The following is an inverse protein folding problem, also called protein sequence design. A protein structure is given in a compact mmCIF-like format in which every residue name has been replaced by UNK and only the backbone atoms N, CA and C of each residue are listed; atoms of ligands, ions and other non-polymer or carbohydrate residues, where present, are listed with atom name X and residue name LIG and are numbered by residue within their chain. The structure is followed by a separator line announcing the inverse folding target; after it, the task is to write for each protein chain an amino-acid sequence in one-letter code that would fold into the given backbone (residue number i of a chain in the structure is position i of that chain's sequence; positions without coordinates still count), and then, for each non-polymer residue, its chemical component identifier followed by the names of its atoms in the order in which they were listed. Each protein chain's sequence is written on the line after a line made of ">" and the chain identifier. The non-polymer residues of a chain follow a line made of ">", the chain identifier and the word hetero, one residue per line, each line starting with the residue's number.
data_IF_289528902571
#
_entry.id   IF_289528902571
#
_cell.length_a   1.000
_cell.length_b   1.000
_cell.length_c   1.000
_cell.angle_alpha   90.00
_cell.angle_beta   90.00
_cell.angle_gamma   90.00
#
_symmetry.space_group_name_H-M   'P 1'
#
loop_
_entity.id
_entity.type
_entity.pdbx_description
1 polymer ?
#
# COMPACT_ATOMS: atom_id res chain seq x y z
N UNK A 1 -40.22 -14.17 26.53
CA UNK A 1 -40.53 -12.97 27.50
C UNK A 1 -39.69 -11.79 27.27
N UNK A 2 -40.67 -10.82 26.49
CA UNK A 2 -41.06 -9.44 26.49
C UNK A 2 -39.75 -8.45 26.07
N UNK A 3 -40.10 -7.81 24.76
CA UNK A 3 -40.43 -6.69 24.63
C UNK A 3 -39.27 -5.75 25.40
N UNK A 4 -39.12 -4.40 24.53
CA UNK A 4 -39.39 -3.46 24.20
C UNK A 4 -38.68 -2.97 23.25
N UNK A 5 -38.98 -2.03 21.84
CA UNK A 5 -38.69 -0.86 21.40
C UNK A 5 -39.59 -0.17 21.57
N UNK A 6 -40.00 1.37 21.04
CA UNK A 6 -39.49 1.94 20.64
C UNK A 6 -39.15 3.45 20.35
N UNK A 7 -38.25 4.49 20.35
CA UNK A 7 -39.63 5.89 19.70
C UNK A 7 -38.71 6.73 18.84
N UNK A 8 -38.77 7.21 17.40
CA UNK A 8 -39.24 8.17 16.89
C UNK A 8 -39.90 9.35 17.17
N UNK A 9 -39.35 10.22 16.25
CA UNK A 9 -40.08 11.55 16.35
C UNK A 9 -39.48 12.56 15.52
N UNK A 10 -39.70 12.56 14.37
CA UNK A 10 -40.63 13.18 13.64
C UNK A 10 -40.78 14.72 13.59
N UNK A 11 -41.44 15.24 12.42
CA UNK A 11 -42.21 16.63 12.39
C UNK A 11 -41.44 17.84 12.10
N UNK A 12 -41.35 18.45 11.02
CA UNK A 12 -42.57 18.75 10.20
C UNK A 12 -41.93 19.74 9.05
N UNK A 13 -42.74 19.67 8.10
CA UNK A 13 -43.30 20.96 6.93
C UNK A 13 -44.73 21.73 7.93
N UNK A 14 -44.78 22.77 6.96
CA UNK A 14 -45.38 23.12 6.54
C UNK A 14 -45.41 24.30 5.45
N UNK A 15 -45.30 24.94 4.36
CA UNK A 15 -46.43 25.10 3.29
C UNK A 15 -46.96 26.40 4.37
N UNK A 16 -46.88 27.43 3.04
CA UNK A 16 -48.16 28.06 2.93
C UNK A 16 -48.06 29.71 2.28
N UNK A 17 -48.58 29.69 0.86
CA UNK A 17 -49.08 30.39 0.53
C UNK A 17 -50.64 31.03 0.97
N UNK A 18 -50.48 32.24 0.71
CA UNK A 18 -52.25 32.71 -0.27
C UNK A 18 -52.30 34.06 -0.80
N UNK A 19 -52.15 34.25 -1.81
CA UNK A 19 -53.70 34.65 -2.49
C UNK A 19 -54.24 36.08 -1.86
N UNK A 20 -54.69 37.18 -3.07
CA UNK A 20 -55.92 37.07 -3.59
C UNK A 20 -55.48 38.95 -3.31
N UNK A 21 -56.28 39.82 -4.34
CA UNK A 21 -57.76 39.91 -4.70
C UNK A 21 -57.41 42.02 -5.35
N UNK A 22 -57.71 41.82 -5.85
CA UNK A 22 -58.91 43.21 -6.41
C UNK A 22 -58.69 45.07 -5.95
N UNK A 23 -58.84 45.91 -6.69
CA UNK A 23 -60.15 46.33 -7.55
C UNK A 23 -59.75 47.33 -8.39
N UNK A 24 -60.07 46.97 -9.72
CA UNK A 24 -61.52 47.88 -10.13
C UNK A 24 -61.44 49.25 -9.96
N UNK A 25 -61.50 50.41 -10.27
CA UNK A 25 -62.54 51.20 -11.48
C UNK A 25 -62.05 51.98 -12.43
N UNK A 26 -62.44 51.56 -13.44
CA UNK A 26 -63.78 52.46 -14.15
C UNK A 26 -64.08 53.98 -14.34
N UNK A 27 -63.97 54.63 -15.24
CA UNK A 27 -64.69 55.20 -15.76
C UNK A 27 -64.33 56.59 -16.74
N UNK A 28 -64.33 56.03 -18.16
CA UNK A 28 -65.81 57.03 -18.74
C UNK A 28 -65.34 58.29 -19.17
N UNK A 29 -65.67 58.37 -20.59
CA UNK A 29 -65.89 59.12 -21.66
C UNK A 29 -65.31 60.20 -21.97
N UNK A 30 -65.36 60.19 -23.57
CA UNK A 30 -66.09 60.47 -24.42
C UNK A 30 -65.64 62.05 -24.82
N UNK A 31 -65.90 61.89 -26.38
CA UNK A 31 -66.65 62.69 -27.83
C UNK A 31 -65.65 63.06 -28.30
N UNK A 32 -65.87 62.66 -29.81
CA UNK A 32 -65.51 62.96 -31.34
C UNK A 32 -66.01 64.30 -31.06
N UNK A 33 -65.88 65.15 -32.77
CA UNK A 33 -65.27 64.79 -34.00
C UNK A 33 -64.65 66.02 -34.82
N UNK A 34 -63.63 65.33 -35.56
CA UNK A 34 -63.96 66.30 -36.70
C UNK A 34 -62.76 66.99 -37.83
N UNK A 35 -63.06 66.09 -38.62
CA UNK A 35 -62.13 66.70 -40.05
C UNK A 35 -60.73 66.76 -40.25
N UNK A 36 -60.93 66.18 -41.92
CA UNK A 36 -60.17 66.23 -42.56
C UNK A 36 -59.25 66.97 -42.71
N UNK A 37 -57.81 66.26 -43.55
CA UNK A 37 -57.18 66.85 -44.73
C UNK A 37 -56.14 66.22 -45.63
N UNK A 38 -57.12 65.90 -46.35
CA UNK A 38 -55.81 64.65 -47.44
C UNK A 38 -54.52 65.49 -47.89
N UNK A 39 -53.52 64.83 -47.28
CA UNK A 39 -52.58 64.61 -48.60
C UNK A 39 -51.86 63.91 -48.38
N UNK A 40 -51.06 63.31 -49.42
CA UNK A 40 -49.66 62.87 -50.63
C UNK A 40 -49.34 61.71 -49.61
N UNK A 41 -49.39 60.50 -50.10
CA UNK A 41 -48.30 59.44 -50.34
C UNK A 41 -46.97 59.54 -50.44
N UNK A 42 -45.73 59.50 -49.49
CA UNK A 42 -44.59 59.41 -50.36
C UNK A 42 -44.38 58.04 -49.78
N UNK A 43 -44.06 57.01 -50.60
CA UNK A 43 -43.36 56.12 -50.16
C UNK A 43 -42.08 55.95 -49.44
N UNK A 44 -42.02 55.81 -48.22
CA UNK A 44 -40.61 55.35 -47.67
C UNK A 44 -40.47 54.08 -47.81
N UNK A 45 -39.55 53.83 -48.73
CA UNK A 45 -38.92 52.44 -48.48
C UNK A 45 -38.09 52.07 -47.08
N UNK A 46 -39.10 51.20 -46.62
CA UNK A 46 -37.58 50.87 -45.74
C UNK A 46 -36.89 50.07 -45.93
N UNK A 47 -35.52 50.72 -46.58
CA UNK A 47 -34.13 50.44 -46.17
C UNK A 47 -34.52 49.28 -44.76
N UNK A 48 -34.08 47.99 -44.44
CA UNK A 48 -33.83 46.66 -44.03
C UNK A 48 -32.04 47.22 -43.88
N UNK A 49 -31.76 47.95 -42.90
CA UNK A 49 -30.64 47.72 -42.40
C UNK A 49 -29.93 46.74 -42.36
N UNK A 50 -29.43 45.79 -42.96
CA UNK A 50 -28.68 44.25 -42.73
C UNK A 50 -27.74 44.80 -41.91
N UNK A 51 -27.93 44.85 -40.77
CA UNK A 51 -26.55 44.65 -39.48
C UNK A 51 -25.61 43.46 -40.18
N UNK A 52 -24.19 44.61 -40.35
CA UNK A 52 -23.33 43.20 -40.80
C UNK A 52 -23.17 42.38 -39.21
N UNK A 53 -23.30 41.28 -39.90
CA UNK A 53 -22.91 40.36 -39.09
C UNK A 53 -21.19 40.24 -38.53
N UNK A 54 -21.05 41.17 -37.81
CA UNK A 54 -19.38 41.01 -37.31
C UNK A 54 -18.93 39.51 -36.65
N UNK A 55 -19.70 38.64 -36.68
CA UNK A 55 -19.28 37.66 -35.84
C UNK A 55 -18.34 36.58 -36.82
N UNK A 56 -18.49 37.24 -37.94
CA UNK A 56 -17.77 36.14 -38.63
C UNK A 56 -16.00 36.62 -39.12
N UNK A 57 -15.62 36.95 -38.42
CA UNK A 57 -14.17 37.33 -38.60
C UNK A 57 -13.25 36.53 -37.56
N UNK A 58 -14.15 36.01 -36.54
CA UNK A 58 -13.47 35.09 -35.32
C UNK A 58 -13.17 34.04 -35.60
N UNK A 59 -14.16 33.21 -36.67
CA UNK A 59 -13.83 31.99 -37.56
C UNK A 59 -12.90 31.35 -37.84
N UNK A 60 -11.90 32.24 -38.48
CA UNK A 60 -10.87 31.58 -39.42
C UNK A 60 -9.60 31.52 -38.15
N UNK A 61 -9.63 32.37 -37.20
CA UNK A 61 -8.76 32.75 -36.10
C UNK A 61 -8.68 31.34 -35.06
N UNK A 62 -9.99 30.94 -34.56
CA UNK A 62 -10.42 29.72 -33.44
C UNK A 62 -9.70 28.39 -34.51
N UNK A 63 -10.30 28.47 -36.04
CA UNK A 63 -9.96 26.69 -36.42
C UNK A 63 -8.38 26.88 -36.72
N UNK A 64 -7.67 28.17 -37.02
CA UNK A 64 -6.31 28.15 -36.78
C UNK A 64 -5.36 28.11 -35.49
N UNK A 65 -6.30 28.77 -34.89
CA UNK A 65 -5.35 28.25 -33.22
C UNK A 65 -6.08 26.64 -32.75
N UNK A 66 -7.17 26.09 -33.21
CA UNK A 66 -7.33 24.48 -32.94
C UNK A 66 -6.50 24.00 -33.86
N UNK A 67 -6.20 24.00 -35.12
CA UNK A 67 -5.10 23.50 -35.78
C UNK A 67 -3.59 23.51 -35.38
N UNK A 68 -3.43 24.64 -34.83
CA UNK A 68 -1.61 24.80 -34.27
C UNK A 68 -1.93 24.17 -32.97
N UNK A 69 -2.97 24.13 -32.24
CA UNK A 69 -3.08 22.99 -30.93
C UNK A 69 -2.80 21.54 -30.89
N UNK A 70 -3.85 21.15 -31.95
CA UNK A 70 -4.01 19.80 -32.41
C UNK A 70 -2.58 19.53 -32.79
N UNK A 71 -2.03 20.57 -34.04
CA UNK A 71 -1.13 19.84 -34.80
C UNK A 71 0.41 19.39 -33.53
N UNK A 72 0.49 20.62 -32.59
CA UNK A 72 1.29 20.44 -31.48
C UNK A 72 1.46 19.39 -30.91
N UNK A 73 -0.19 18.98 -30.18
CA UNK A 73 -0.18 18.01 -29.50
C UNK A 73 -0.09 16.61 -30.33
N UNK A 74 -0.48 16.30 -31.55
CA UNK A 74 0.29 15.65 -32.42
C UNK A 74 1.54 15.17 -32.37
N UNK A 75 2.60 16.38 -32.36
CA UNK A 75 3.78 16.38 -32.65
C UNK A 75 4.52 16.11 -31.50
N UNK A 76 3.94 16.58 -30.04
CA UNK A 76 4.31 15.92 -29.06
C UNK A 76 4.35 14.90 -28.46
N UNK A 77 3.03 14.20 -29.19
CA UNK A 77 2.72 12.35 -28.91
C UNK A 77 3.97 12.01 -29.34
N UNK A 78 3.86 12.36 -30.91
CA UNK A 78 4.66 11.59 -31.96
C UNK A 78 6.24 11.77 -31.25
N UNK A 79 6.78 12.48 -30.48
CA UNK A 79 8.25 12.87 -30.13
C UNK A 79 8.38 12.27 -28.84
N UNK A 80 6.93 12.01 -27.84
CA UNK A 80 7.44 10.86 -26.73
C UNK A 80 7.58 9.55 -27.29
N UNK A 81 6.85 9.40 -27.97
CA UNK A 81 6.63 7.69 -28.52
C UNK A 81 7.65 7.52 -29.60
N UNK A 82 8.73 8.39 -29.77
CA UNK A 82 10.19 8.73 -30.68
C UNK A 82 10.65 7.63 -30.55
N UNK A 83 11.59 6.90 -30.86
CA UNK A 83 13.09 5.93 -30.29
C UNK A 83 13.79 6.86 -29.25
N UNK A 84 13.82 7.82 -29.27
CA UNK A 84 14.81 8.93 -27.87
C UNK A 84 14.51 8.48 -26.79
N UNK A 85 13.20 8.12 -26.53
CA UNK A 85 12.07 8.17 -24.99
C UNK A 85 11.78 6.53 -24.84
N UNK A 86 12.29 5.73 -25.31
CA UNK A 86 11.84 3.96 -25.83
C UNK A 86 12.93 3.37 -24.37
N UNK A 87 12.46 3.13 -23.54
CA UNK A 87 13.58 2.10 -22.19
C UNK A 87 14.32 1.50 -23.43
N UNK A 88 15.40 1.93 -23.13
CA UNK A 88 16.79 1.00 -23.65
C UNK A 88 17.77 0.26 -22.43
N UNK A 89 17.85 1.18 -21.14
CA UNK A 89 18.46 0.63 -20.47
C UNK A 89 17.14 0.40 -18.75
N UNK A 90 17.89 -0.80 -18.47
CA UNK A 90 17.37 -0.97 -17.45
C UNK A 90 18.58 -1.51 -15.92
N UNK A 91 18.46 -0.71 -15.40
CA UNK A 91 19.64 -0.73 -14.16
C UNK A 91 19.01 -1.17 -13.10
N UNK A 92 19.28 -2.90 -12.53
CA UNK A 92 18.82 -3.18 -11.78
C UNK A 92 20.01 -3.13 -10.23
N UNK A 93 20.13 -2.55 -9.27
CA UNK A 93 20.78 -2.53 -7.83
C UNK A 93 20.10 -3.22 -6.77
N UNK A 94 21.22 -3.74 -5.88
CA UNK A 94 20.52 -4.38 -5.04
C UNK A 94 19.72 -6.40 -4.71
N UNK A 95 20.45 -6.62 -5.92
CA UNK A 95 20.05 -7.96 -6.11
C UNK A 95 21.68 -9.14 -5.38
N UNK A 96 21.27 -9.49 -4.65
CA UNK A 96 22.08 -10.80 -4.21
C UNK A 96 21.36 -12.33 -4.43
N UNK A 97 20.49 -12.50 -4.23
CA UNK A 97 19.66 -13.90 -4.03
C UNK A 97 18.96 -14.07 -5.43
N UNK A 98 18.04 -13.32 -6.04
CA UNK A 98 17.21 -13.55 -6.93
C UNK A 98 18.07 -13.63 -8.11
N UNK A 99 17.99 -14.25 -9.05
CA UNK A 99 18.25 -14.00 -10.25
C UNK A 99 18.16 -13.10 -11.71
N UNK A 100 19.16 -12.18 -11.83
CA UNK A 100 18.73 -11.11 -12.49
C UNK A 100 18.09 -11.12 -13.73
N UNK A 101 18.07 -12.18 -14.47
CA UNK A 101 17.70 -12.25 -15.85
C UNK A 101 16.05 -12.70 -15.43
N UNK A 102 15.51 -13.29 -14.57
CA UNK A 102 14.37 -13.57 -14.24
C UNK A 102 13.31 -11.81 -13.60
N UNK A 103 14.30 -11.51 -12.84
CA UNK A 103 13.62 -9.91 -12.42
C UNK A 103 13.86 -9.36 -13.25
N UNK A 104 14.86 -8.96 -14.41
CA UNK A 104 14.05 -8.32 -15.42
C UNK A 104 13.38 -8.64 -16.11
N UNK A 105 12.85 -9.78 -16.52
CA UNK A 105 11.86 -10.68 -17.53
C UNK A 105 10.03 -10.29 -16.79
N UNK A 106 10.57 -10.21 -15.14
CA UNK A 106 9.39 -9.82 -14.54
C UNK A 106 8.93 -8.40 -14.75
N UNK A 107 9.87 -7.17 -14.92
CA UNK A 107 9.65 -6.49 -15.08
C UNK A 107 8.68 -5.59 -16.09
N UNK A 108 8.48 -6.45 -17.38
CA UNK A 108 7.71 -6.46 -18.47
C UNK A 108 8.12 -5.18 -19.25
N UNK A 109 9.75 -4.85 -19.35
CA UNK A 109 9.99 -3.74 -19.76
C UNK A 109 10.75 -4.47 -20.89
N UNK A 110 10.77 -5.32 -21.13
CA UNK A 110 11.02 -6.12 -22.54
C UNK A 110 10.51 -5.76 -23.83
N UNK A 111 11.14 -5.60 -24.74
CA UNK A 111 10.35 -4.22 -25.67
C UNK A 111 10.24 -3.13 -26.51
N UNK A 112 11.03 -2.61 -25.48
CA UNK A 112 11.71 -0.93 -25.54
C UNK A 112 10.07 -0.12 -25.23
N UNK A 113 9.47 -0.50 -24.39
CA UNK A 113 8.21 0.55 -24.33
C UNK A 113 8.68 1.83 -24.08
N UNK A 114 8.19 2.73 -24.55
CA UNK A 114 7.87 4.32 -24.16
C UNK A 114 8.16 4.52 -22.48
N UNK A 115 9.29 5.63 -22.49
CA UNK A 115 9.17 5.83 -20.86
C UNK A 115 7.98 6.06 -19.99
N UNK A 116 7.49 7.11 -20.77
CA UNK A 116 6.33 7.89 -20.54
C UNK A 116 5.15 7.14 -19.39
N UNK A 117 5.00 5.71 -20.53
CA UNK A 117 3.81 4.27 -20.34
C UNK A 117 4.42 3.68 -19.61
N UNK A 118 5.66 3.51 -18.50
CA UNK A 118 5.97 2.93 -18.03
C UNK A 118 5.60 3.26 -16.77
N UNK A 119 4.39 2.36 -15.88
CA UNK A 119 4.31 2.45 -14.68
C UNK A 119 5.28 1.75 -13.85
N UNK A 120 5.64 2.82 -12.95
CA UNK A 120 6.64 2.39 -11.98
C UNK A 120 5.84 2.17 -10.40
N UNK A 121 4.86 1.73 -10.32
CA UNK A 121 3.78 1.09 -9.21
C UNK A 121 3.42 -0.56 -9.92
N UNK A 122 3.48 -0.35 -11.27
CA UNK A 122 3.02 -2.13 -11.87
C UNK A 122 4.46 -2.95 -11.68
N UNK A 123 5.54 -2.09 -12.44
CA UNK A 123 6.77 -2.86 -12.16
C UNK A 123 7.19 -3.37 -10.57
N UNK A 124 7.33 -2.13 -9.65
CA UNK A 124 7.15 -2.54 -8.78
C UNK A 124 6.37 -3.78 -7.74
N UNK A 125 4.63 -3.82 -8.02
CA UNK A 125 4.04 -5.07 -7.56
C UNK A 125 4.37 -6.38 -8.45
N UNK A 126 4.81 -6.35 -10.10
CA UNK A 126 5.46 -7.45 -10.30
C UNK A 126 6.87 -8.10 -9.81
N UNK A 127 7.25 -7.52 -9.51
CA UNK A 127 8.74 -7.63 -8.42
C UNK A 127 8.07 -8.05 -7.30
N UNK A 128 7.70 -7.71 -6.36
CA UNK A 128 7.16 -8.28 -4.98
C UNK A 128 6.70 -9.51 -4.93
N UNK A 129 6.48 -10.33 -5.96
CA UNK A 129 6.14 -11.57 -5.93
C UNK A 129 7.44 -12.68 -5.71
N UNK A 130 8.68 -12.02 -5.81
CA UNK A 130 9.70 -12.21 -5.24
C UNK A 130 10.12 -12.64 -3.85
N UNK A 131 10.61 -13.80 -3.33
CA UNK A 131 10.01 -13.97 -1.67
C UNK A 131 11.05 -13.18 -1.16
N UNK A 132 12.38 -12.92 -1.85
CA UNK A 132 13.81 -12.16 -1.28
C UNK A 132 13.27 -11.00 -2.16
N UNK A 133 12.08 -10.20 -2.54
CA UNK A 133 12.74 -9.04 -2.93
C UNK A 133 11.39 -8.37 -1.74
N UNK A 134 11.89 -7.31 -0.92
CA UNK A 134 11.18 -6.96 0.58
C UNK A 134 10.74 -5.00 0.44
N UNK A 135 11.24 -4.53 -0.86
CA UNK A 135 11.27 -2.98 -1.61
C UNK A 135 11.72 -2.92 -2.47
N UNK A 136 11.33 -2.11 -3.51
CA UNK A 136 11.02 -1.88 -4.78
C UNK A 136 11.18 -0.45 -5.13
N UNK A 137 12.09 0.36 -5.10
CA UNK A 137 12.19 1.55 -5.56
C UNK A 137 11.91 1.77 -7.01
N UNK A 138 11.28 2.31 -8.32
CA UNK A 138 11.45 2.49 -9.35
C UNK A 138 11.24 3.49 -9.96
N UNK A 139 12.57 4.00 -11.05
CA UNK A 139 12.45 5.30 -11.38
C UNK A 139 12.91 5.40 -12.25
N UNK A 140 12.32 6.36 -12.89
CA UNK A 140 12.33 6.90 -14.70
C UNK A 140 13.29 8.23 -14.21
N UNK A 141 14.73 7.80 -14.98
CA UNK A 141 15.85 8.45 -15.73
C UNK A 141 15.67 8.80 -16.91
N UNK A 142 15.18 9.98 -17.37
CA UNK A 142 15.18 10.38 -18.83
C UNK A 142 16.67 10.79 -19.36
N UNK A 143 16.48 10.62 -20.56
CA UNK A 143 15.86 10.20 -22.17
C UNK A 143 15.18 8.55 -21.93
N UNK A 144 15.78 7.54 -21.45
CA UNK A 144 15.32 6.41 -21.96
C UNK A 144 15.72 5.13 -20.98
N UNK A 145 16.26 5.61 -19.53
CA UNK A 145 16.54 4.71 -18.64
C UNK A 145 15.77 4.40 -17.66
N UNK A 146 15.36 3.21 -17.28
CA UNK A 146 14.40 2.54 -15.60
C UNK A 146 15.54 2.22 -14.86
N UNK A 147 15.62 2.89 -13.47
CA UNK A 147 16.58 2.31 -12.64
C UNK A 147 15.38 1.87 -11.68
N UNK A 148 15.86 0.59 -11.10
CA UNK A 148 15.67 -0.65 -10.38
C UNK A 148 16.05 -0.63 -8.87
N UNK A 149 15.90 -0.07 -7.78
CA UNK A 149 16.62 -0.42 -6.73
C UNK A 149 15.93 -1.19 -5.88
N UNK A 150 16.14 -2.50 -5.74
CA UNK A 150 16.15 -3.52 -5.12
C UNK A 150 16.43 -4.14 -3.57
N UNK A 151 15.97 -3.54 -2.18
CA UNK A 151 15.74 -4.17 -0.77
C UNK A 151 15.78 -5.01 -0.39
N UNK A 152 16.50 -6.43 -0.41
CA UNK A 152 16.20 -7.49 -0.42
C UNK A 152 16.15 -7.89 1.13
N UNK A 153 15.06 -9.12 1.45
CA UNK A 153 14.71 -8.99 2.79
C UNK A 153 16.03 -10.05 3.40
N UNK A 154 15.96 -9.44 5.30
CA UNK A 154 16.74 -10.34 5.67
C UNK A 154 16.70 -11.31 5.85
N UNK A 155 17.13 -12.83 5.87
CA UNK A 155 16.68 -14.04 6.75
C UNK A 155 16.86 -13.76 8.03
N UNK A 156 16.16 -14.49 9.46
CA UNK A 156 16.42 -14.18 10.89
C UNK A 156 16.30 -14.95 11.44
N UNK A 157 15.62 -16.60 10.73
CA UNK A 157 15.42 -17.57 11.20
C UNK A 157 15.00 -18.42 10.42
N UNK A 158 14.96 -19.96 10.38
CA UNK A 158 14.76 -20.50 9.59
C UNK A 158 13.39 -22.01 10.01
N UNK A 159 12.81 -22.45 9.39
CA UNK A 159 11.77 -23.19 9.66
C UNK A 159 11.37 -24.65 8.98
N UNK A 160 10.84 -25.59 9.21
CA UNK A 160 10.62 -26.33 8.59
C UNK A 160 9.35 -26.21 7.55
N UNK A 161 8.75 -26.55 6.67
CA UNK A 161 7.40 -26.47 5.85
C UNK A 161 7.19 -28.36 5.76
N UNK A 162 5.69 -28.05 5.46
CA UNK A 162 4.86 -29.51 5.06
C UNK A 162 5.41 -30.50 4.40
N UNK A 163 6.86 -30.23 3.52
CA UNK A 163 7.70 -31.37 2.85
C UNK A 163 8.86 -31.32 3.52
N UNK A 164 9.10 -30.81 5.46
CA UNK A 164 9.98 -31.15 5.61
C UNK A 164 11.17 -30.39 5.16
N UNK A 165 11.07 -30.04 4.56
CA UNK A 165 12.04 -28.96 3.80
C UNK A 165 12.57 -27.32 4.46
N UNK A 166 13.96 -27.42 4.83
CA UNK A 166 14.19 -26.16 5.75
C UNK A 166 14.32 -24.58 4.46
N UNK A 167 13.00 -23.59 5.33
CA UNK A 167 13.01 -22.42 4.57
C UNK A 167 13.34 -21.21 5.37
N UNK A 168 14.28 -20.23 5.50
CA UNK A 168 14.73 -19.23 5.71
C UNK A 168 13.27 -18.13 5.44
N UNK A 169 13.32 -17.51 7.08
CA UNK A 169 12.30 -16.65 7.59
C UNK A 169 12.34 -15.32 7.74
N UNK A 170 11.79 -14.70 7.23
CA UNK A 170 12.10 -12.90 7.57
C UNK A 170 11.59 -12.37 9.13
N UNK A 171 11.89 -11.31 9.54
CA UNK A 171 11.78 -10.77 10.77
C UNK A 171 9.93 -10.42 10.41
N UNK A 172 9.46 -10.55 9.64
CA UNK A 172 7.89 -10.64 9.32
C UNK A 172 7.34 -11.66 9.02
N UNK A 173 7.89 -12.75 9.31
CA UNK A 173 7.67 -13.99 8.93
C UNK A 173 7.10 -14.78 7.54
N UNK A 174 7.86 -13.89 7.02
CA UNK A 174 7.81 -14.48 5.17
C UNK A 174 8.83 -15.50 4.98
N UNK A 175 7.97 -16.31 4.09
CA UNK A 175 9.01 -17.41 3.46
C UNK A 175 9.61 -16.69 2.66
N UNK A 176 11.31 -16.36 2.14
CA UNK A 176 11.96 -16.61 1.63
C UNK A 176 12.57 -17.44 0.69
N UNK A 177 12.43 -18.43 1.16
CA UNK A 177 12.53 -19.94 0.22
C UNK A 177 13.57 -21.02 0.76
N UNK A 178 14.29 -22.16 0.50
CA UNK A 178 14.93 -23.14 0.77
C UNK A 178 15.90 -23.19 1.75
N UNK A 179 16.49 -23.44 2.35
CA UNK A 179 17.50 -22.82 3.51
C UNK A 179 18.67 -24.45 3.70
N UNK A 180 19.96 -24.12 3.47
CA UNK A 180 21.00 -24.83 3.15
C UNK A 180 20.53 -25.89 5.12
N UNK A 181 21.02 -26.78 5.30
CA UNK A 181 20.79 -27.53 6.76
C UNK A 181 22.19 -26.88 7.46
N UNK A 182 22.83 -26.23 6.71
CA UNK A 182 24.09 -26.18 7.75
C UNK A 182 24.38 -24.09 8.15
N UNK A 183 23.00 -23.74 7.64
CA UNK A 183 22.77 -22.40 8.16
C UNK A 183 22.99 -22.26 9.27
N UNK A 184 23.42 -20.81 10.21
CA UNK A 184 24.09 -20.88 11.42
C UNK A 184 22.62 -19.63 11.80
N UNK A 185 21.27 -19.95 11.74
CA UNK A 185 20.04 -19.29 12.74
C UNK A 185 19.23 -19.97 12.88
N UNK A 186 18.30 -19.53 14.16
CA UNK A 186 17.85 -20.30 14.85
C UNK A 186 16.44 -20.92 14.18
N UNK A 187 16.03 -22.28 14.69
CA UNK A 187 14.86 -23.13 13.66
C UNK A 187 13.85 -22.38 14.73
N UNK A 188 12.38 -22.08 13.73
CA UNK A 188 11.50 -21.73 14.28
C UNK A 188 10.55 -22.99 14.38
N UNK A 189 9.82 -23.49 16.03
CA UNK A 189 9.21 -24.67 15.98
C UNK A 189 7.60 -24.07 16.65
N UNK A 190 6.75 -24.63 16.09
CA UNK A 190 5.33 -24.49 17.03
C UNK A 190 4.89 -25.70 17.78
N UNK A 191 4.55 -25.30 19.29
CA UNK A 191 4.27 -25.86 19.86
C UNK A 191 3.00 -27.25 19.96
N UNK A 192 2.22 -27.33 19.00
CA UNK A 192 0.83 -27.77 18.81
C UNK A 192 1.51 -29.06 17.86
N UNK A 193 0.66 -30.36 18.32
CA UNK A 193 1.03 -31.45 17.80
C UNK A 193 0.32 -31.61 16.12
N UNK A 194 -0.39 -30.80 15.78
CA UNK A 194 -0.98 -30.22 14.67
C UNK A 194 -1.06 -29.82 13.46
N UNK A 195 0.05 -29.17 14.04
CA UNK A 195 0.99 -27.75 13.14
C UNK A 195 2.27 -27.54 13.29
N UNK A 196 2.95 -28.13 12.73
CA UNK A 196 4.88 -28.52 13.08
C UNK A 196 5.16 -27.62 11.94
N UNK A 197 4.66 -27.65 10.85
CA UNK A 197 5.48 -26.58 9.99
C UNK A 197 5.02 -25.75 9.38
N UNK A 198 6.21 -24.61 8.78
CA UNK A 198 5.75 -23.28 8.66
C UNK A 198 4.94 -22.88 7.40
N UNK A 199 3.47 -22.02 7.27
CA UNK A 199 3.88 -20.63 7.92
C UNK A 199 2.67 -21.35 9.36
N UNK A 200 3.21 -20.80 10.61
CA UNK A 200 2.47 -20.79 11.97
C UNK A 200 1.41 -19.56 12.06
N UNK A 201 1.08 -19.22 10.87
CA UNK A 201 0.10 -18.44 11.22
C UNK A 201 0.43 -17.24 12.02
N UNK A 202 -0.80 -16.54 13.02
CA UNK A 202 -0.03 -15.42 13.64
C UNK A 202 0.79 -15.47 14.78
N UNK A 203 1.07 -16.99 14.93
CA UNK A 203 1.69 -17.25 16.31
C UNK A 203 3.12 -17.12 16.00
N UNK A 204 3.70 -17.40 14.25
CA UNK A 204 4.75 -17.30 13.67
C UNK A 204 5.51 -16.10 13.84
N UNK A 205 4.30 -15.37 13.73
CA UNK A 205 5.07 -13.53 14.19
C UNK A 205 5.49 -13.46 15.21
N UNK A 206 5.54 -13.97 16.48
CA UNK A 206 5.83 -13.67 17.50
C UNK A 206 7.22 -14.17 17.51
N UNK A 207 7.16 -15.31 17.13
CA UNK A 207 8.74 -16.40 17.48
C UNK A 207 9.67 -15.02 15.92
N UNK A 208 9.42 -15.04 14.76
CA UNK A 208 10.52 -14.22 13.98
C UNK A 208 10.29 -13.31 14.56
N UNK A 209 9.29 -12.23 14.86
CA UNK A 209 9.89 -11.00 15.83
C UNK A 209 11.42 -10.94 16.95
N UNK A 210 10.69 -11.87 17.74
CA UNK A 210 11.67 -12.37 18.67
C UNK A 210 13.21 -12.76 18.23
N UNK A 211 13.42 -13.68 17.06
CA UNK A 211 14.52 -13.80 16.13
C UNK A 211 15.08 -12.40 15.93
N UNK A 212 14.48 -11.59 15.15
CA UNK A 212 14.81 -9.90 14.71
C UNK A 212 15.32 -8.71 15.57
N UNK A 213 15.16 -9.33 16.53
CA UNK A 213 15.19 -8.90 18.01
C UNK A 213 16.48 -8.96 18.80
N UNK A 214 16.73 -10.68 18.67
CA UNK A 214 18.01 -11.24 19.62
C UNK A 214 19.08 -10.10 18.87
N UNK A 215 19.84 -9.97 20.37
CA UNK A 215 21.34 -9.43 19.86
C UNK A 215 21.98 -10.48 19.17
N UNK A 216 23.21 -9.99 18.53
CA UNK A 216 24.04 -10.67 18.11
C UNK A 216 24.96 -11.68 18.59
N UNK A 217 25.30 -11.48 19.73
CA UNK A 217 26.13 -12.56 20.46
C UNK A 217 25.49 -13.36 21.13
N UNK A 218 23.70 -13.01 21.26
CA UNK A 218 23.04 -14.16 21.76
C UNK A 218 22.20 -15.17 21.23
N UNK A 219 22.09 -14.43 19.49
CA UNK A 219 21.58 -14.89 18.54
C UNK A 219 22.34 -16.44 18.14
N UNK A 220 23.81 -16.24 18.07
CA UNK A 220 25.05 -17.29 18.13
C UNK A 220 24.14 -18.69 18.80
N UNK A 221 23.59 -18.59 19.51
CA UNK A 221 23.63 -19.17 20.98
C UNK A 221 22.06 -19.75 21.28
N UNK A 222 21.09 -19.59 20.39
CA UNK A 222 20.07 -20.01 20.30
C UNK A 222 19.64 -21.05 19.31
N UNK A 223 19.64 -22.12 19.92
CA UNK A 223 19.59 -23.11 18.99
C UNK A 223 17.60 -23.35 17.97
N UNK A 224 16.56 -23.18 19.24
CA UNK A 224 15.38 -23.10 18.60
C UNK A 224 14.80 -22.34 19.37
N UNK A 225 13.75 -21.20 18.63
CA UNK A 225 12.53 -20.55 18.73
C UNK A 225 11.24 -21.26 18.89
N UNK A 226 10.65 -21.58 20.19
CA UNK A 226 9.54 -22.28 20.09
C UNK A 226 8.11 -21.12 20.15
N UNK A 227 6.89 -21.33 19.78
CA UNK A 227 6.00 -20.42 20.16
C UNK A 227 4.82 -22.15 20.34
N UNK A 228 4.02 -21.58 21.64
CA UNK A 228 2.63 -21.92 21.57
C UNK A 228 1.27 -21.46 21.33
N UNK A 229 0.67 -22.11 21.49
CA UNK A 229 -0.87 -21.75 20.72
C UNK A 229 -1.47 -19.94 21.27
N UNK A 230 -0.94 -19.64 22.44
CA UNK A 230 -0.95 -18.64 22.62
C UNK A 230 -0.18 -17.26 22.59
N UNK A 231 0.65 -17.77 21.64
CA UNK A 231 1.65 -16.83 21.20
C UNK A 231 3.04 -16.71 22.16
N UNK A 232 2.55 -17.75 23.47
CA UNK A 232 4.56 -17.40 23.90
C UNK A 232 5.41 -17.93 23.41
N UNK A 233 6.63 -17.23 23.52
CA UNK A 233 8.04 -17.76 23.05
C UNK A 233 8.79 -18.18 24.20
N UNK A 234 9.36 -19.55 23.77
CA UNK A 234 10.47 -19.46 24.85
C UNK A 234 11.67 -20.00 23.37
N UNK A 235 12.81 -19.79 24.16
CA UNK A 235 14.24 -19.68 23.65
C UNK A 235 14.77 -21.06 23.98
N UNK A 236 15.61 -21.74 23.31
CA UNK A 236 16.37 -23.05 23.70
C UNK A 236 17.63 -22.76 22.85
N UNK A 237 18.93 -22.53 24.03
CA UNK A 237 20.08 -22.31 23.63
C UNK A 237 20.49 -23.75 22.85
N UNK A 238 21.86 -23.41 21.97
CA UNK A 238 22.91 -24.86 22.34
C UNK A 238 23.14 -25.72 23.66
N UNK A 239 22.92 -25.00 24.54
CA UNK A 239 23.30 -25.75 26.10
C UNK A 239 21.79 -26.14 26.31
N UNK A 240 21.86 -27.07 26.85
CA UNK A 240 20.07 -27.68 27.12
C UNK A 240 19.73 -26.39 28.11
N UNK A 241 19.28 -25.60 28.22
CA UNK A 241 18.55 -24.62 28.85
C UNK A 241 17.47 -23.79 27.92
N UNK A 242 16.39 -23.65 28.74
CA UNK A 242 14.66 -22.86 27.91
C UNK A 242 14.95 -21.43 28.65
N UNK A 243 14.72 -20.65 27.95
CA UNK A 243 14.38 -19.06 29.09
C UNK A 243 12.90 -19.23 27.78
N UNK A 244 11.97 -19.02 28.89
CA UNK A 244 10.46 -18.61 28.99
C UNK A 244 10.27 -17.07 28.64
N UNK A 245 9.77 -16.51 27.31
CA UNK A 245 9.75 -15.05 27.25
C UNK A 245 8.40 -14.54 26.95
N UNK A 246 7.38 -15.72 27.11
CA UNK A 246 6.07 -15.31 27.48
C UNK A 246 5.68 -14.45 25.65
N UNK A 247 5.06 -13.40 25.73
CA UNK A 247 4.73 -12.50 24.98
C UNK A 247 5.90 -11.98 24.82
N UNK A 248 5.98 -11.30 23.09
CA UNK A 248 7.22 -10.57 22.64
C UNK A 248 6.82 -9.03 22.97
N UNK A 249 6.27 -8.68 24.22
CA UNK A 249 6.24 -7.32 24.88
C UNK A 249 7.68 -7.34 25.63
N UNK A 250 8.37 -5.62 25.82
CA UNK A 250 9.19 -5.61 27.14
C UNK A 250 10.87 -6.23 26.36
N UNK A 251 10.86 -6.82 24.66
CA UNK A 251 12.47 -7.63 24.78
C UNK A 251 13.41 -7.09 24.88
N UNK A 252 13.37 -5.69 25.15
CA UNK A 252 15.04 -5.12 25.32
C UNK A 252 15.37 -5.70 27.19
N UNK A 253 14.44 -5.77 27.81
CA UNK A 253 14.50 -6.14 29.16
C UNK A 253 14.65 -7.10 29.45
N UNK A 254 13.63 -8.23 28.55
CA UNK A 254 13.85 -9.58 28.57
C UNK A 254 14.92 -9.84 28.57
N UNK A 255 15.75 -9.85 27.25
CA UNK A 255 17.01 -9.91 27.19
C UNK A 255 18.17 -9.29 28.03
N UNK A 256 18.14 -8.37 28.83
CA UNK A 256 18.89 -8.38 29.57
C UNK A 256 19.12 -8.45 30.78
N UNK A 257 17.94 -9.44 30.77
CA UNK A 257 17.25 -10.62 32.36
C UNK A 257 17.95 -11.81 31.94
N UNK A 258 18.03 -12.32 30.66
CA UNK A 258 18.62 -13.08 29.97
C UNK A 258 20.16 -13.37 30.01
N UNK A 259 20.33 -11.92 29.42
CA UNK A 259 21.99 -11.91 29.82
C UNK A 259 22.65 -11.62 31.25
N UNK A 260 22.02 -11.33 31.98
CA UNK A 260 22.20 -11.24 33.24
C UNK A 260 22.40 -12.90 33.87
N UNK A 261 21.47 -13.85 34.38
CA UNK A 261 21.37 -15.00 34.22
C UNK A 261 22.23 -16.18 33.93
N UNK A 262 22.99 -15.55 32.14
CA UNK A 262 23.76 -16.53 31.81
C UNK A 262 24.91 -16.20 32.27
N UNK A 263 25.41 -14.53 32.83
CA UNK A 263 26.79 -14.45 32.97
C UNK A 263 27.10 -14.92 34.87
N UNK A 264 25.92 -14.66 35.78
CA UNK A 264 26.20 -14.79 36.73
C UNK A 264 25.52 -16.32 37.63
N UNK A 265 24.96 -16.92 36.78
CA UNK A 265 24.18 -18.20 37.36
C UNK A 265 24.88 -19.44 36.48
N UNK A 266 25.10 -19.82 37.50
CA UNK A 266 25.33 -21.89 36.81
C UNK A 266 24.57 -22.22 36.70
N UNK A 267 24.15 -22.18 34.56
CA UNK A 267 22.73 -23.20 34.16
C UNK A 267 23.23 -24.32 33.98
N UNK A 268 22.43 -25.60 34.91
CA UNK A 268 22.39 -27.10 34.12
C UNK A 268 22.05 -27.07 33.29
N UNK A 269 22.34 -27.92 32.49
CA UNK A 269 21.38 -28.78 31.27
C UNK A 269 19.98 -29.26 31.95
N UNK A 270 18.78 -28.94 30.98
CA UNK A 270 17.91 -29.14 31.04
C UNK A 270 16.77 -27.94 32.34
N UNK A 271 18.03 -27.13 32.61
CA UNK A 271 16.86 -25.98 33.70
C UNK A 271 16.14 -25.21 32.64
N UNK A 272 14.66 -24.54 33.38
CA UNK A 272 13.73 -23.86 32.19
C UNK A 272 13.56 -22.27 33.56
N UNK A 273 14.41 -21.09 33.05
CA UNK A 273 14.31 -20.41 33.49
C UNK A 273 13.15 -19.21 32.96
N UNK A 274 12.16 -19.00 33.74
CA UNK A 274 11.22 -18.11 33.56
C UNK A 274 11.42 -16.51 33.52
N UNK A 275 11.32 -15.63 32.72
CA UNK A 275 11.77 -14.64 32.17
C UNK A 275 10.79 -13.39 31.25
N UNK A 276 9.31 -14.00 31.74
CA UNK A 276 8.07 -13.42 31.88
C UNK A 276 7.70 -11.70 31.68
N UNK A 277 8.45 -11.99 33.20
CA UNK A 277 8.31 -10.69 33.62
C UNK A 277 9.66 -10.36 33.85
N UNK A 278 10.42 -8.93 33.41
CA UNK A 278 11.82 -8.56 32.97
C UNK A 278 11.72 -8.36 34.90
N UNK A 279 13.18 -8.70 35.37
CA UNK A 279 13.39 -8.52 36.92
C UNK A 279 13.28 -9.50 38.06
N UNK A 280 11.95 -10.13 37.52
CA UNK A 280 11.47 -11.33 38.34
C UNK A 280 12.40 -12.79 37.62
N UNK A 281 12.58 -13.48 38.07
CA UNK A 281 13.50 -14.87 37.73
C UNK A 281 12.80 -15.82 38.42
N UNK A 282 12.73 -16.49 37.94
CA UNK A 282 12.08 -18.26 38.23
C UNK A 282 12.91 -18.98 37.42
N UNK A 283 13.52 -19.87 38.60
CA UNK A 283 14.77 -21.19 38.32
C UNK A 283 14.08 -22.17 38.22
N UNK A 284 13.57 -22.85 37.22
CA UNK A 284 12.99 -24.18 37.88
C UNK A 284 14.06 -25.33 37.09
N UNK A 285 14.37 -26.03 38.09
CA UNK A 285 15.39 -27.74 37.42
C UNK A 285 14.47 -28.59 36.71
N UNK A 286 15.15 -29.49 36.14
CA UNK A 286 14.23 -30.29 35.43
C UNK A 286 13.91 -31.34 36.94
N UNK A 287 12.39 -31.71 36.71
CA UNK A 287 11.81 -32.21 37.43
C UNK A 287 12.62 -34.05 37.30
N UNK A 288 13.20 -34.25 38.56
CA UNK A 288 13.66 -35.68 39.18
C UNK A 288 12.49 -36.24 38.88
N UNK A 289 12.13 -36.80 37.77
CA UNK A 289 11.25 -38.49 37.69
C UNK A 289 11.81 -39.64 37.88
#
# INVERSE_FOLDING_TARGET
>A
MSRRKPVAGSVGVPSQAPTSRRSRKRASAELEPSRRRRRRSRARSTERSVAPHRRRRWLPYTIASLLVLTSLGVGLNWLVHSSIFQVRHVVVIGLRHEARGAVLAATGLTGDPPLLDVSTSEVARRLAVFPWIGRVTVTKRWPNTVEIVVHERTPVAVAFDANHTLQYVDATGHDLGPAPLTVNLPTLEYLRPQQRSWPFQHAGFNAALVASRLPPAFAAQVAVITVDASGSVSLKLTTPVTFILGRPTDLTDKFVSVAAVISHAQLRPGEVVDVRVPGELAVSGPSAG
#
